data_IF_103774883757
#
_entry.id   IF_103774883757
#
_cell.length_a   1.000
_cell.length_b   1.000
_cell.length_c   1.000
_cell.angle_alpha   90.00
_cell.angle_beta   90.00
_cell.angle_gamma   90.00
#
_symmetry.space_group_name_H-M   'P 1'
#
loop_
_entity.id
_entity.type
_entity.pdbx_description
1 polymer ?
#
# COMPACT_ATOMS: atom_id res chain seq x y z
N UNK A 1 -13.32 42.44 53.67
CA UNK A 1 -12.41 40.76 53.01
C UNK A 1 -13.49 40.69 52.13
N UNK A 2 -14.78 40.06 52.28
CA UNK A 2 -15.41 39.00 51.36
C UNK A 2 -15.92 39.88 50.17
N UNK A 3 -15.93 40.63 50.11
CA UNK A 3 -15.77 41.82 48.30
C UNK A 3 -15.24 41.60 47.20
N UNK A 4 -13.94 41.45 47.45
CA UNK A 4 -12.47 41.05 47.25
C UNK A 4 -12.40 39.75 46.70
N UNK A 5 -13.03 38.94 47.44
CA UNK A 5 -13.25 37.43 47.06
C UNK A 5 -14.30 36.91 46.27
N UNK A 6 -15.37 37.67 46.20
CA UNK A 6 -16.66 37.38 45.29
C UNK A 6 -16.06 38.09 44.01
N UNK A 7 -15.14 39.13 43.61
CA UNK A 7 -15.07 40.01 42.74
C UNK A 7 -14.01 39.15 41.81
N UNK A 8 -13.10 38.16 42.43
CA UNK A 8 -12.06 37.01 42.06
C UNK A 8 -12.49 36.17 41.32
N UNK A 9 -13.69 35.95 42.04
CA UNK A 9 -14.37 34.56 41.50
C UNK A 9 -15.44 34.77 40.41
N UNK A 10 -15.88 36.00 40.17
CA UNK A 10 -16.79 36.71 39.16
C UNK A 10 -15.56 36.92 37.94
N UNK A 11 -14.75 37.19 38.48
CA UNK A 11 -13.31 37.00 36.82
C UNK A 11 -12.71 36.29 36.53
N UNK A 12 -12.82 35.16 37.46
CA UNK A 12 -12.52 33.83 36.68
C UNK A 12 -13.15 32.78 35.87
N UNK A 13 -14.74 32.75 36.53
CA UNK A 13 -16.04 32.23 36.28
C UNK A 13 -15.68 33.11 34.17
N UNK A 14 -16.25 34.70 34.48
CA UNK A 14 -16.16 34.90 33.45
C UNK A 14 -14.95 34.92 32.07
N UNK A 15 -13.64 34.76 32.46
CA UNK A 15 -12.63 34.43 31.92
C UNK A 15 -12.67 32.45 31.62
N UNK A 16 -12.94 31.87 32.35
CA UNK A 16 -13.52 30.53 31.72
C UNK A 16 -14.78 30.41 30.69
N UNK A 17 -15.42 31.10 30.73
CA UNK A 17 -16.57 31.23 30.07
C UNK A 17 -16.43 31.92 28.72
N UNK A 18 -15.61 32.57 28.39
CA UNK A 18 -14.95 33.57 27.40
C UNK A 18 -13.85 32.34 27.15
N UNK A 19 -13.21 31.81 27.93
CA UNK A 19 -11.92 30.53 26.67
C UNK A 19 -13.02 29.84 25.99
N UNK A 20 -13.92 29.15 26.68
CA UNK A 20 -15.27 28.37 26.61
C UNK A 20 -15.86 28.14 24.88
N UNK A 21 -16.15 29.60 25.10
CA UNK A 21 -16.35 30.35 23.67
C UNK A 21 -15.68 30.58 22.56
N UNK A 22 -14.80 31.08 22.61
CA UNK A 22 -13.45 30.63 21.49
C UNK A 22 -13.01 29.33 20.83
N UNK A 23 -13.63 28.68 21.16
CA UNK A 23 -13.44 27.07 21.24
C UNK A 23 -14.08 26.70 19.86
N UNK A 24 -13.55 27.50 18.51
CA UNK A 24 -14.16 27.52 17.20
C UNK A 24 -14.00 26.07 16.85
N UNK A 25 -15.12 25.69 16.22
CA UNK A 25 -15.68 24.16 15.59
C UNK A 25 -15.33 23.87 14.03
N UNK A 26 -13.97 23.85 13.85
CA UNK A 26 -13.37 23.63 12.66
C UNK A 26 -13.73 21.98 12.27
N UNK A 27 -14.39 21.48 11.09
CA UNK A 27 -14.34 19.92 10.80
C UNK A 27 -13.67 19.88 9.87
N UNK A 28 -12.26 19.43 10.84
CA UNK A 28 -11.11 18.84 10.15
C UNK A 28 -11.72 17.59 9.40
N UNK A 29 -11.70 17.53 7.70
CA UNK A 29 -11.77 15.82 7.11
C UNK A 29 -11.03 15.04 6.75
N UNK A 30 -10.41 13.88 7.51
CA UNK A 30 -9.12 13.13 7.09
C UNK A 30 -9.97 12.13 5.91
N UNK A 31 -9.55 12.31 5.14
CA UNK A 31 -9.87 11.07 3.73
C UNK A 31 -8.39 10.03 3.09
N UNK A 32 -8.17 9.84 4.45
CA UNK A 32 -6.61 8.77 4.32
C UNK A 32 -7.23 7.73 3.53
N UNK A 33 -8.00 7.16 3.56
CA UNK A 33 -9.14 5.53 2.88
C UNK A 33 -9.07 6.12 1.25
N UNK A 34 -9.73 7.03 0.99
CA UNK A 34 -10.01 8.22 -0.09
C UNK A 34 -8.63 8.09 -1.03
N UNK A 35 -7.72 8.25 -0.18
CA UNK A 35 -6.16 8.88 -0.50
C UNK A 35 -5.19 7.78 -0.66
N UNK A 36 -5.23 6.82 -0.64
CA UNK A 36 -4.77 5.25 -0.44
C UNK A 36 -5.29 4.90 -1.69
N UNK A 37 -6.75 4.56 -1.56
CA UNK A 37 -7.07 3.29 -2.71
C UNK A 37 -7.35 4.41 -3.76
N UNK A 38 -7.29 5.70 -4.25
CA UNK A 38 -6.70 6.43 -4.96
C UNK A 38 -5.36 6.15 -6.09
N UNK A 39 -4.44 6.38 -4.69
CA UNK A 39 -2.46 6.06 -5.18
C UNK A 39 -2.91 4.76 -5.58
N UNK A 40 -3.24 3.70 -5.04
CA UNK A 40 -2.89 2.18 -5.30
C UNK A 40 -3.75 1.96 -6.53
N UNK A 41 -5.42 2.67 -6.66
CA UNK A 41 -5.75 2.23 -8.51
C UNK A 41 -4.90 3.51 -9.45
N UNK A 42 -3.82 4.38 -8.88
CA UNK A 42 -3.19 5.01 -9.69
C UNK A 42 -2.00 4.12 -10.02
N UNK A 43 -1.18 3.36 -9.26
CA UNK A 43 -0.08 2.58 -9.42
C UNK A 43 -0.31 1.10 -10.32
N UNK A 44 -1.41 0.44 -9.64
CA UNK A 44 -2.20 -0.57 -10.56
C UNK A 44 -2.35 -0.47 -12.06
N UNK A 45 -3.11 0.70 -12.08
CA UNK A 45 -3.68 0.75 -13.82
C UNK A 45 -2.03 1.21 -14.28
N UNK A 46 -1.12 1.93 -13.90
CA UNK A 46 0.15 2.09 -14.36
C UNK A 46 1.06 0.71 -14.32
N UNK A 47 0.98 -0.12 -13.47
CA UNK A 47 1.86 -1.42 -13.96
C UNK A 47 1.12 -2.21 -14.77
N UNK A 48 -0.52 -2.72 -14.35
CA UNK A 48 -0.93 -3.26 -15.57
C UNK A 48 -0.66 -2.44 -16.86
N UNK A 49 -0.60 -1.40 -17.57
CA UNK A 49 -0.08 -0.54 -18.74
C UNK A 49 1.35 -1.37 -18.98
N UNK A 50 2.23 -1.96 -18.19
CA UNK A 50 3.40 -2.39 -18.81
C UNK A 50 3.36 -4.16 -19.38
N UNK A 51 3.82 -4.43 -20.29
CA UNK A 51 3.84 -5.60 -21.31
C UNK A 51 5.88 -6.25 -21.04
N UNK A 52 6.11 -7.05 -20.09
CA UNK A 52 7.13 -7.57 -19.92
C UNK A 52 7.51 -9.06 -20.63
N UNK A 53 6.43 -9.63 -21.74
CA UNK A 53 6.55 -10.81 -21.96
C UNK A 53 7.85 -11.22 -23.07
N UNK A 54 8.38 -10.13 -23.07
CA UNK A 54 9.77 -9.84 -23.95
C UNK A 54 11.09 -10.38 -22.66
N UNK A 55 10.80 -10.66 -21.75
CA UNK A 55 11.52 -11.53 -20.71
C UNK A 55 10.92 -12.64 -20.60
N UNK A 56 9.74 -12.79 -21.01
CA UNK A 56 9.39 -14.32 -20.69
C UNK A 56 10.71 -15.35 -20.76
N UNK A 57 10.33 -16.00 -19.39
CA UNK A 57 11.14 -17.86 -18.99
C UNK A 57 12.79 -16.73 -18.74
N UNK A 58 13.19 -15.80 -18.48
CA UNK A 58 14.86 -15.45 -18.51
C UNK A 58 14.15 -14.90 -17.02
N UNK A 59 16.06 -15.48 -16.39
CA UNK A 59 16.09 -15.10 -14.82
C UNK A 59 16.23 -13.17 -14.37
N UNK A 60 15.60 -12.48 -14.43
CA UNK A 60 15.23 -11.06 -13.71
C UNK A 60 15.06 -10.63 -12.37
N UNK A 61 16.33 -9.71 -12.36
CA UNK A 61 16.28 -8.99 -10.73
C UNK A 61 15.71 -7.72 -11.21
N UNK A 62 14.31 -7.55 -10.45
CA UNK A 62 14.09 -5.86 -10.54
C UNK A 62 14.98 -5.01 -9.45
N UNK A 63 15.44 -4.37 -9.88
CA UNK A 63 16.16 -3.32 -9.20
C UNK A 63 15.18 -1.71 -8.43
N UNK A 64 15.17 -2.07 -7.68
CA UNK A 64 14.28 -1.23 -6.38
C UNK A 64 14.62 -0.19 -6.08
N UNK A 65 16.03 0.56 -6.05
CA UNK A 65 16.52 1.20 -5.48
C UNK A 65 16.19 2.83 -6.20
N UNK A 66 15.75 2.89 -6.87
CA UNK A 66 14.93 4.52 -7.47
C UNK A 66 13.70 4.22 -6.81
N UNK A 67 12.75 2.86 -6.98
CA UNK A 67 11.88 3.54 -6.01
C UNK A 67 11.35 3.32 -4.73
N UNK A 68 12.47 2.91 -3.76
CA UNK A 68 12.97 3.34 -2.60
C UNK A 68 13.15 4.68 -2.19
N UNK A 69 13.58 5.28 -3.20
CA UNK A 69 13.86 6.99 -3.03
C UNK A 69 12.65 8.04 -3.00
N UNK A 70 11.28 7.27 -3.66
CA UNK A 70 9.85 7.95 -3.08
C UNK A 70 9.27 7.94 -1.89
N UNK A 71 9.72 8.69 -0.96
CA UNK A 71 9.74 8.99 0.43
C UNK A 71 7.87 9.46 0.56
N UNK A 72 6.84 8.59 0.90
CA UNK A 72 5.51 9.27 0.56
C UNK A 72 4.77 8.14 2.05
N UNK A 73 4.31 9.14 3.03
CA UNK A 73 3.71 8.72 4.16
C UNK A 73 2.58 7.86 4.48
N UNK A 74 2.29 7.33 3.24
CA UNK A 74 1.44 6.71 2.76
C UNK A 74 1.55 5.13 3.04
N UNK A 75 0.32 4.39 3.62
CA UNK A 75 0.38 2.72 3.10
C UNK A 75 0.52 2.56 2.19
N UNK A 76 0.61 3.21 0.94
CA UNK A 76 0.81 2.71 -0.63
C UNK A 76 2.30 3.76 -0.60
N UNK A 77 3.41 3.14 -0.68
CA UNK A 77 4.32 3.96 -1.30
C UNK A 77 5.13 2.68 -2.32
N UNK A 78 6.27 3.60 -2.16
CA UNK A 78 7.51 2.62 -2.60
C UNK A 78 7.10 0.87 -2.57
N UNK A 79 6.95 0.32 -1.26
CA UNK A 79 6.42 -1.05 -1.29
C UNK A 79 5.73 -1.66 -2.32
N UNK A 80 4.38 -0.82 -1.93
CA UNK A 80 3.12 -1.46 -2.47
C UNK A 80 3.39 -1.63 -4.22
N UNK A 81 4.11 -0.36 -4.48
CA UNK A 81 4.33 -0.26 -5.78
C UNK A 81 5.64 -1.21 -6.51
N UNK A 82 6.76 -1.59 -5.52
CA UNK A 82 7.51 -2.41 -5.70
C UNK A 82 6.73 -3.99 -5.98
N UNK A 83 6.31 -4.56 -5.04
CA UNK A 83 5.25 -6.04 -4.87
C UNK A 83 4.46 -5.81 -5.92
N UNK A 84 3.90 -4.68 -6.64
CA UNK A 84 2.69 -4.69 -8.25
C UNK A 84 3.51 -4.99 -9.37
N UNK A 85 4.81 -4.43 -9.29
CA UNK A 85 5.92 -4.96 -10.36
C UNK A 85 6.29 -6.18 -10.67
N UNK A 86 6.29 -6.42 -9.39
CA UNK A 86 6.87 -8.20 -8.68
C UNK A 86 5.75 -9.08 -9.54
N UNK A 87 4.45 -8.51 -9.29
CA UNK A 87 3.32 -9.95 -9.53
C UNK A 87 3.20 -9.65 -10.81
N UNK A 88 3.73 -8.08 -11.48
CA UNK A 88 3.23 -8.49 -13.15
C UNK A 88 4.35 -9.36 -13.96
N UNK A 89 5.73 -8.82 -13.43
CA UNK A 89 7.01 -9.48 -13.97
C UNK A 89 6.84 -11.23 -13.78
N UNK A 90 5.95 -11.28 -12.71
CA UNK A 90 5.88 -13.42 -12.58
C UNK A 90 4.63 -14.00 -13.57
N UNK A 91 3.53 -12.64 -13.22
CA UNK A 91 2.24 -12.77 -14.58
C UNK A 91 2.85 -12.98 -15.65
N UNK A 92 4.06 -12.24 -16.15
CA UNK A 92 4.43 -12.06 -17.11
C UNK A 92 5.13 -13.61 -17.79
N UNK A 93 5.47 -14.39 -16.76
CA UNK A 93 6.35 -15.21 -16.94
C UNK A 93 8.17 -15.53 -16.65
N UNK A 94 8.20 -14.36 -16.09
CA UNK A 94 9.89 -13.99 -16.20
C UNK A 94 10.33 -14.53 -14.35
N UNK A 95 11.45 -15.17 -14.76
CA UNK A 95 12.04 -15.63 -13.49
C UNK A 95 12.44 -14.72 -12.17
N UNK A 96 11.72 -14.25 -11.65
CA UNK A 96 11.97 -13.28 -10.64
C UNK A 96 13.04 -14.01 -9.69
N UNK A 97 14.18 -13.15 -9.48
CA UNK A 97 15.50 -13.46 -8.57
C UNK A 97 15.28 -12.91 -7.15
N UNK A 98 16.02 -12.97 -6.46
CA UNK A 98 15.90 -12.12 -5.14
C UNK A 98 17.70 -11.26 -4.81
N UNK A 99 18.46 -12.03 -5.78
CA UNK A 99 19.86 -11.20 -5.93
C UNK A 99 20.02 -10.83 -7.37
N UNK A 100 20.62 -9.94 -7.54
CA UNK A 100 21.51 -9.41 -8.73
C UNK A 100 22.53 -10.42 -9.54
N UNK A 101 23.08 -10.97 -8.50
CA UNK A 101 24.20 -12.06 -8.76
C UNK A 101 23.72 -13.14 -9.79
N UNK A 102 21.93 -13.46 -9.72
CA UNK A 102 21.29 -15.11 -9.91
C UNK A 102 20.52 -14.18 -11.20
N UNK A 103 20.71 -12.68 -11.76
CA UNK A 103 20.04 -12.88 -12.84
C UNK A 103 20.94 -12.42 -14.37
N UNK A 104 20.14 -12.94 -15.12
CA UNK A 104 20.65 -12.77 -16.80
C UNK A 104 20.43 -11.13 -16.56
N UNK A 105 19.44 -10.78 -16.82
CA UNK A 105 18.85 -9.19 -16.82
C UNK A 105 18.10 -8.39 -15.61
N UNK A 106 18.91 -7.36 -15.50
CA UNK A 106 18.20 -6.26 -14.53
C UNK A 106 17.16 -5.44 -15.15
N UNK A 107 15.82 -5.52 -14.66
CA UNK A 107 14.64 -4.55 -14.93
C UNK A 107 15.00 -3.57 -14.02
N UNK A 108 14.88 -1.85 -14.30
CA UNK A 108 15.29 -0.87 -13.58
C UNK A 108 14.26 0.06 -13.92
N UNK A 109 12.98 0.06 -12.58
CA UNK A 109 12.10 0.87 -12.83
C UNK A 109 12.54 2.43 -12.26
N UNK A 110 11.50 3.35 -12.82
CA UNK A 110 11.91 4.86 -12.62
C UNK A 110 10.29 5.22 -12.47
N UNK A 111 10.60 6.23 -11.08
CA UNK A 111 9.10 6.96 -10.95
C UNK A 111 9.48 8.27 -11.22
N UNK A 112 8.41 8.29 -12.18
CA UNK A 112 8.42 9.96 -12.52
C UNK A 112 7.32 10.95 -11.81
N UNK A 113 6.38 10.11 -11.42
CA UNK A 113 5.50 10.69 -10.52
C UNK A 113 4.75 9.97 -9.31
N UNK A 114 4.38 10.02 -8.52
CA UNK A 114 3.55 8.86 -7.25
C UNK A 114 3.10 10.26 -6.25
N UNK A 115 1.56 10.35 -6.27
CA UNK A 115 0.75 11.33 -5.76
C UNK A 115 -0.06 11.96 -5.95
N UNK A 116 -0.68 13.12 -5.08
CA UNK A 116 -2.52 12.63 -5.05
C UNK A 116 -2.60 14.36 -5.01
N UNK A 117 -3.59 14.65 -5.69
CA UNK A 117 -3.91 15.85 -6.20
C UNK A 117 -5.31 16.63 -5.61
N UNK A 118 -5.89 17.32 -4.58
CA UNK A 118 -7.22 17.92 -4.20
C UNK A 118 -7.44 19.10 -4.75
N UNK A 119 -8.60 19.31 -5.18
CA UNK A 119 -9.50 20.75 -5.40
C UNK A 119 -10.54 21.31 -4.79
N UNK A 120 -10.99 22.09 -4.27
CA UNK A 120 -12.63 22.03 -3.25
C UNK A 120 -12.86 23.18 -4.11
N UNK A 121 -14.13 23.13 -4.64
CA UNK A 121 -15.08 24.23 -4.83
C UNK A 121 -15.96 24.56 -4.42
N UNK A 122 -16.44 25.74 -3.81
CA UNK A 122 -17.80 26.35 -2.90
C UNK A 122 -18.13 27.65 -3.94
N UNK A 123 -19.15 27.21 -4.42
CA UNK A 123 -19.97 28.25 -5.14
C UNK A 123 -21.43 28.79 -4.00
N UNK A 124 -21.29 29.53 -3.58
CA UNK A 124 -22.48 29.86 -2.33
C UNK A 124 -21.34 31.33 -1.61
N UNK A 125 -22.12 31.25 -0.37
CA UNK A 125 -21.30 32.44 0.62
C UNK A 125 -20.57 31.33 1.56
N UNK A 126 -19.17 31.41 1.20
CA UNK A 126 -18.63 30.43 1.58
C UNK A 126 -18.79 30.84 3.55
N UNK A 127 -18.16 30.08 3.98
CA UNK A 127 -18.17 30.12 5.34
C UNK A 127 -16.20 31.04 5.86
N UNK A 128 -16.06 32.10 5.10
CA UNK A 128 -15.60 32.88 5.42
C UNK A 128 -15.25 33.41 6.98
N UNK A 129 -14.17 32.77 8.10
CA UNK A 129 -13.88 33.11 8.94
C UNK A 129 -14.19 34.53 9.27
N UNK A 130 -13.44 35.29 8.66
CA UNK A 130 -13.34 37.03 8.39
C UNK A 130 -14.68 37.93 8.46
N UNK A 131 -15.45 36.97 7.26
CA UNK A 131 -16.76 38.04 7.66
C UNK A 131 -17.62 37.41 9.09
N UNK A 132 -17.48 36.28 9.66
CA UNK A 132 -18.09 36.39 10.79
C UNK A 132 -17.20 36.88 11.86
N UNK A 133 -16.11 37.29 12.08
CA UNK A 133 -15.19 37.97 13.34
C UNK A 133 -14.97 39.42 12.74
N UNK A 134 -15.45 39.84 11.49
CA UNK A 134 -15.97 41.54 11.18
C UNK A 134 -17.34 41.53 11.94
N UNK A 135 -18.40 40.69 11.92
CA UNK A 135 -19.49 41.13 12.97
C UNK A 135 -19.36 41.59 14.30
N UNK A 136 -17.87 41.08 14.97
CA UNK A 136 -17.68 40.93 16.35
C UNK A 136 -16.66 42.40 16.76
N UNK A 137 -16.46 42.88 15.44
CA UNK A 137 -15.40 44.08 15.95
C UNK A 137 -16.55 45.55 15.53
N UNK A 138 -17.53 45.37 15.24
CA UNK A 138 -18.35 46.43 15.14
C UNK A 138 -19.49 46.60 16.25
N UNK A 139 -18.62 47.39 17.52
CA UNK A 139 -19.17 47.27 19.02
C UNK A 139 -20.38 48.09 18.78
N UNK A 140 -20.60 49.35 18.05
CA UNK A 140 -21.89 50.15 18.27
C UNK A 140 -22.97 50.09 16.99
N UNK A 141 -22.75 49.21 16.07
CA UNK A 141 -23.71 48.54 14.80
C UNK A 141 -25.04 47.67 15.81
N UNK A 142 -25.85 47.51 15.01
CA UNK A 142 -26.90 46.64 15.41
C UNK A 142 -26.32 44.83 15.26
N UNK A 143 -26.10 43.74 16.03
CA UNK A 143 -25.44 42.11 15.89
C UNK A 143 -26.06 42.29 15.00
N UNK A 144 -25.63 41.71 13.81
CA UNK A 144 -25.81 41.13 12.40
C UNK A 144 -25.72 39.82 12.61
N UNK A 145 -26.74 39.00 12.21
CA UNK A 145 -26.79 37.45 12.61
C UNK A 145 -26.00 36.61 11.84
N UNK A 146 -25.35 35.86 12.75
CA UNK A 146 -24.31 34.69 12.26
C UNK A 146 -25.38 33.77 10.86
N UNK A 147 -24.62 34.71 9.80
CA UNK A 147 -25.31 34.04 8.29
C UNK A 147 -24.56 32.62 8.39
N UNK A 148 -25.11 31.52 7.96
CA UNK A 148 -24.71 29.91 8.38
C UNK A 148 -24.04 29.81 6.77
N UNK A 149 -23.12 28.94 6.86
CA UNK A 149 -22.70 28.91 5.22
C UNK A 149 -23.73 28.22 4.07
N UNK A 150 -24.02 29.12 3.09
CA UNK A 150 -25.08 28.75 2.34
C UNK A 150 -24.37 28.10 0.98
N UNK A 151 -23.71 26.92 1.12
CA UNK A 151 -22.86 26.28 0.15
C UNK A 151 -24.19 25.94 -1.20
N UNK A 152 -24.63 26.93 -1.84
CA UNK A 152 -25.43 26.19 -2.80
C UNK A 152 -24.77 25.11 -3.70
N UNK A 153 -23.92 25.19 -3.96
CA UNK A 153 -22.55 23.82 -4.42
C UNK A 153 -21.50 23.84 -4.01
N UNK A 154 -21.13 22.74 -3.70
CA UNK A 154 -19.47 22.37 -3.10
C UNK A 154 -19.26 21.05 -4.44
N UNK A 155 -18.05 21.28 -4.61
CA UNK A 155 -17.55 20.10 -5.28
C UNK A 155 -16.09 19.53 -4.69
N UNK A 156 -15.82 19.00 -3.99
CA UNK A 156 -14.42 17.93 -4.08
C UNK A 156 -13.83 17.18 -4.91
N UNK A 157 -12.82 17.83 -5.75
CA UNK A 157 -12.29 16.75 -6.62
C UNK A 157 -10.92 16.41 -6.09
N UNK A 158 -10.51 15.04 -5.77
CA UNK A 158 -9.63 14.32 -5.50
C UNK A 158 -8.85 13.61 -6.38
N UNK A 159 -8.03 13.41 -6.93
CA UNK A 159 -7.36 12.97 -8.06
C UNK A 159 -6.11 11.94 -7.36
N UNK A 160 -5.24 10.97 -7.82
CA UNK A 160 -3.82 10.57 -8.01
C UNK A 160 -3.33 10.21 -9.02
N UNK A 161 -1.97 10.24 -9.24
CA UNK A 161 -1.31 10.32 -10.31
C UNK A 161 -0.49 9.26 -10.14
N UNK A 162 0.19 7.93 -11.27
CA UNK A 162 1.38 7.44 -10.41
C UNK A 162 1.98 7.76 -12.72
N UNK A 163 3.37 7.63 -12.75
CA UNK A 163 3.66 7.95 -14.00
C UNK A 163 5.11 7.07 -13.66
N UNK A 164 5.09 5.95 -14.72
CA UNK A 164 6.41 5.18 -14.77
C UNK A 164 7.16 4.94 -15.61
N UNK A 165 8.38 4.54 -15.55
CA UNK A 165 9.46 3.88 -17.10
C UNK A 165 10.38 3.09 -16.89
N UNK A 166 9.92 1.95 -17.36
CA UNK A 166 11.28 0.98 -17.10
C UNK A 166 11.69 0.30 -18.01
N UNK A 167 13.24 -0.04 -18.14
CA UNK A 167 14.15 -0.46 -18.80
C UNK A 167 14.52 -1.49 -18.31
N UNK A 168 14.90 -2.54 -19.70
CA UNK A 168 15.63 -3.68 -19.43
C UNK A 168 17.14 -3.65 -19.90
N UNK A 169 17.96 -4.50 -19.02
CA UNK A 169 19.57 -4.85 -19.62
C UNK A 169 20.53 -5.99 -19.04
N UNK A 170 21.33 -6.56 -19.64
CA UNK A 170 21.80 -7.22 -19.88
C UNK A 170 22.63 -6.98 -18.26
N UNK A 171 22.88 -8.05 -17.37
CA UNK A 171 23.43 -7.50 -16.08
C UNK A 171 25.36 -7.09 -16.34
N UNK A 172 26.14 -8.31 -16.98
CA UNK A 172 27.54 -8.27 -17.72
C UNK A 172 27.77 -7.07 -18.18
N UNK A 173 26.83 -7.16 -19.26
CA UNK A 173 27.52 -6.59 -20.45
C UNK A 173 26.76 -4.99 -20.62
N UNK A 174 26.11 -4.83 -19.94
CA UNK A 174 25.00 -3.35 -20.32
C UNK A 174 24.30 -3.36 -21.31
N UNK A 175 24.17 -4.14 -22.27
CA UNK A 175 23.34 -4.34 -23.17
C UNK A 175 21.71 -3.82 -22.98
N UNK A 176 21.26 -2.77 -23.39
CA UNK A 176 19.87 -2.66 -23.67
C UNK A 176 19.01 -3.35 -24.29
N UNK A 177 18.04 -4.00 -23.52
CA UNK A 177 17.14 -5.07 -23.89
C UNK A 177 15.73 -4.89 -24.25
N UNK A 178 15.04 -4.28 -23.74
CA UNK A 178 14.22 -3.44 -23.64
C UNK A 178 13.41 -1.98 -23.11
N UNK A 179 12.34 -1.79 -23.71
CA UNK A 179 11.96 -0.49 -22.61
C UNK A 179 10.61 -0.33 -22.97
N UNK A 180 9.47 -0.05 -21.59
CA UNK A 180 8.40 0.30 -21.68
C UNK A 180 7.62 1.28 -21.88
N UNK A 181 8.64 2.78 -22.61
CA UNK A 181 8.23 3.72 -22.10
C UNK A 181 7.96 4.28 -21.21
N UNK A 182 6.96 4.98 -21.25
CA UNK A 182 6.26 5.96 -20.54
C UNK A 182 4.85 5.71 -20.23
N UNK A 183 4.55 4.25 -18.81
CA UNK A 183 3.31 4.58 -18.21
C UNK A 183 2.40 5.41 -17.39
N UNK A 184 1.73 5.53 -17.74
CA UNK A 184 0.69 6.39 -16.65
C UNK A 184 -0.23 6.36 -16.70
N UNK A 185 -0.93 6.66 -15.20
CA UNK A 185 -2.23 6.23 -15.25
C UNK A 185 -2.56 7.48 -13.84
N UNK A 186 -4.04 7.59 -14.05
CA UNK A 186 -4.63 8.66 -12.64
C UNK A 186 -6.09 7.99 -12.31
N UNK A 187 -6.16 8.22 -11.16
CA UNK A 187 -7.41 7.78 -10.27
C UNK A 187 -7.98 8.73 -9.64
N UNK A 188 -9.51 9.05 -9.98
CA UNK A 188 -10.11 10.28 -9.55
C UNK A 188 -11.32 9.83 -8.50
N UNK A 189 -11.39 10.77 -7.71
CA UNK A 189 -12.85 10.70 -6.40
C UNK A 189 -13.05 12.02 -6.11
N UNK A 190 -14.84 12.46 -6.61
CA UNK A 190 -15.50 13.52 -6.66
C UNK A 190 -16.72 13.70 -6.11
N UNK A 191 -17.01 14.27 -4.76
CA UNK A 191 -17.57 14.88 -3.95
C UNK A 191 -18.61 15.69 -3.92
N UNK A 192 -19.47 15.71 -4.66
CA UNK A 192 -20.66 16.78 -4.73
C UNK A 192 -21.84 16.98 -4.06
N UNK A 193 -22.40 18.39 -3.54
CA UNK A 193 -22.78 18.31 -2.62
C UNK A 193 -23.18 20.18 -3.70
N UNK A 194 -25.60 19.71 -3.51
CA UNK A 194 -26.18 20.75 -3.54
C UNK A 194 -27.14 20.98 -3.37
N UNK A 195 -27.09 21.95 -2.44
CA UNK A 195 -27.93 22.75 -1.65
C UNK A 195 -28.21 22.02 -0.24
N UNK A 196 -27.38 21.61 0.40
CA UNK A 196 -26.76 20.82 1.56
C UNK A 196 -26.83 19.35 1.06
N UNK A 197 -27.42 19.06 -0.13
CA UNK A 197 -27.98 17.82 -0.35
C UNK A 197 -26.35 16.60 -0.61
N UNK A 198 -25.56 15.75 -0.35
CA UNK A 198 -25.06 15.37 -0.89
C UNK A 198 -23.90 14.28 0.16
N UNK A 199 -23.05 13.79 0.34
CA UNK A 199 -21.93 13.36 -0.71
C UNK A 199 -22.90 12.93 -1.56
N UNK A 200 -22.52 13.48 -2.98
CA UNK A 200 -22.93 12.69 -4.50
C UNK A 200 -21.47 12.15 -4.88
N UNK A 201 -21.23 11.11 -4.72
CA UNK A 201 -19.28 10.50 -4.78
C UNK A 201 -19.71 9.97 -6.27
N UNK A 202 -18.92 10.15 -7.47
CA UNK A 202 -18.21 9.51 -8.58
C UNK A 202 -16.93 9.70 -8.92
N UNK A 203 -16.17 8.29 -9.30
CA UNK A 203 -14.68 8.36 -9.71
C UNK A 203 -14.56 7.33 -10.53
N UNK A 204 -12.89 6.95 -10.76
CA UNK A 204 -12.79 5.34 -10.92
C UNK A 204 -12.92 4.69 -9.91
N UNK A 205 -12.77 4.73 -8.77
CA UNK A 205 -12.57 4.60 -7.04
C UNK A 205 -13.96 3.93 -6.69
N UNK A 206 -14.69 4.09 -7.37
CA UNK A 206 -16.45 4.01 -6.93
C UNK A 206 -17.01 3.32 -8.29
N UNK A 207 -17.82 2.13 -7.58
CA UNK A 207 -18.27 1.50 -8.01
C UNK A 207 -20.07 2.14 -8.84
N UNK A 208 -20.08 3.07 -9.61
CA UNK A 208 -21.20 3.92 -9.87
C UNK A 208 -21.53 5.25 -9.03
N UNK A 209 -22.61 5.95 -9.41
CA UNK A 209 -22.47 6.92 -7.88
C UNK A 209 -23.65 6.36 -7.20
N UNK A 210 -22.21 7.01 -5.50
CA UNK A 210 -22.96 6.60 -4.57
C UNK A 210 -22.86 8.02 -4.07
N UNK A 211 -23.97 7.69 -2.87
CA UNK A 211 -24.88 8.75 -2.10
C UNK A 211 -23.99 8.49 -0.57
N UNK A 212 -23.64 9.30 0.00
CA UNK A 212 -23.24 9.02 1.70
C UNK A 212 -22.49 8.08 1.76
N UNK A 213 -21.52 7.33 0.78
CA UNK A 213 -20.95 5.67 0.90
C UNK A 213 -21.59 4.57 0.40
N UNK A 214 -23.08 4.89 0.33
CA UNK A 214 -24.33 3.81 -0.11
C UNK A 214 -24.32 4.10 -1.80
N UNK A 215 -24.21 2.62 -2.38
CA UNK A 215 -24.61 2.83 -3.63
C UNK A 215 -26.34 3.62 -3.78
N UNK A 216 -26.43 4.23 -4.82
CA UNK A 216 -27.67 4.65 -5.00
C UNK A 216 -28.32 3.86 -6.03
N UNK A 217 -29.77 3.55 -5.59
CA UNK A 217 -30.61 2.31 -6.21
C UNK A 217 -30.62 3.11 -7.89
N UNK A 218 -30.04 2.19 -8.54
CA UNK A 218 -30.20 2.37 -10.12
C UNK A 218 -30.49 1.17 -10.73
N UNK A 219 -32.23 1.05 -11.51
CA UNK A 219 -32.22 -0.66 -11.14
C UNK A 219 -31.97 -0.51 -13.13
N UNK A 220 -31.13 0.11 -14.04
CA UNK A 220 -30.84 0.21 -14.71
C UNK A 220 -29.25 -0.39 -14.83
N UNK A 221 -28.77 -0.38 -13.75
CA UNK A 221 -27.12 -0.92 -13.39
C UNK A 221 -26.60 -2.28 -13.65
N UNK A 222 -27.72 -3.18 -13.28
CA UNK A 222 -28.27 -4.78 -13.53
C UNK A 222 -28.01 -5.18 -14.88
N UNK A 223 -27.75 -3.96 -16.12
CA UNK A 223 -27.63 -4.37 -17.62
C UNK A 223 -26.50 -3.81 -18.27
N UNK A 224 -25.46 -2.90 -17.28
CA UNK A 224 -24.03 -2.55 -18.10
C UNK A 224 -22.86 -2.84 -17.44
N UNK A 225 -22.64 -4.80 -16.84
CA UNK A 225 -21.42 -5.08 -16.37
C UNK A 225 -20.83 -5.68 -17.29
N UNK A 226 -20.81 -6.08 -18.75
CA UNK A 226 -20.30 -6.76 -19.91
C UNK A 226 -19.79 -5.85 -20.82
N UNK A 227 -20.29 -4.39 -20.70
CA UNK A 227 -19.85 -3.72 -22.37
C UNK A 227 -18.43 -3.06 -22.10
N UNK A 228 -17.68 -3.14 -21.71
CA UNK A 228 -16.33 -2.78 -21.84
C UNK A 228 -15.34 -3.90 -22.14
N UNK A 229 -15.64 -4.91 -22.32
CA UNK A 229 -14.39 -5.91 -23.30
C UNK A 229 -14.52 -5.17 -25.00
N UNK A 230 -13.80 -4.29 -25.36
CA UNK A 230 -13.27 -4.13 -26.47
C UNK A 230 -12.69 -4.96 -26.90
N UNK A 231 -12.63 -5.68 -28.00
CA UNK A 231 -11.52 -6.99 -28.27
C UNK A 231 -10.84 -6.13 -29.67
N UNK A 232 -9.61 -5.48 -29.29
CA UNK A 232 -8.74 -5.19 -30.20
C UNK A 232 -7.25 -5.05 -29.26
N UNK A 233 -7.31 -4.52 -27.65
CA UNK A 233 -5.91 -4.45 -27.20
C UNK A 233 -5.41 -5.59 -26.45
N UNK A 234 -4.42 -5.70 -27.10
CA UNK A 234 -3.43 -7.28 -26.68
C UNK A 234 -3.74 -7.43 -25.33
N UNK A 235 -3.85 -8.34 -24.81
CA UNK A 235 -4.20 -8.92 -23.66
C UNK A 235 -3.67 -8.83 -22.66
N UNK A 236 -3.63 -7.71 -21.85
CA UNK A 236 -3.08 -7.34 -20.76
C UNK A 236 -4.23 -7.70 -19.74
N UNK A 237 -4.99 -8.61 -19.47
CA UNK A 237 -6.45 -8.86 -19.18
C UNK A 237 -6.35 -9.94 -17.54
N UNK A 238 -4.72 -9.73 -17.72
CA UNK A 238 -4.27 -11.03 -16.29
C UNK A 238 -4.24 -9.65 -14.90
N UNK A 239 -3.22 -8.55 -14.89
CA UNK A 239 -2.89 -7.74 -13.83
C UNK A 239 -4.20 -7.96 -12.61
N UNK A 240 -5.26 -7.59 -13.72
CA UNK A 240 -6.92 -7.20 -12.24
C UNK A 240 -7.59 -8.40 -12.32
N UNK A 241 -7.40 -9.83 -13.06
CA UNK A 241 -7.78 -10.92 -12.87
C UNK A 241 -7.15 -11.95 -11.93
N UNK A 242 -7.99 -12.61 -11.01
CA UNK A 242 -7.26 -13.86 -10.48
C UNK A 242 -7.15 -15.04 -11.56
N UNK A 243 -5.85 -15.48 -11.51
CA UNK A 243 -5.26 -15.95 -11.77
C UNK A 243 -4.35 -17.28 -11.15
N UNK A 244 -4.88 -18.33 -11.26
CA UNK A 244 -4.21 -19.87 -11.08
C UNK A 244 -2.95 -20.40 -11.69
N UNK A 245 -1.96 -20.25 -11.43
CA UNK A 245 -0.98 -20.40 -12.54
C UNK A 245 -0.49 -22.41 -12.57
N UNK A 246 -0.29 -22.44 -13.22
CA UNK A 246 -0.67 -24.24 -13.28
C UNK A 246 0.89 -24.76 -12.17
N UNK A 247 0.49 -25.72 -11.28
CA UNK A 247 1.08 -25.81 -10.21
C UNK A 247 2.13 -27.75 -10.82
N UNK A 248 3.03 -28.09 -10.21
CA UNK A 248 3.95 -29.34 -10.84
C UNK A 248 3.01 -30.28 -10.22
N UNK A 249 1.97 -30.10 -9.60
CA UNK A 249 1.26 -31.43 -9.47
C UNK A 249 -0.36 -31.29 -10.77
N UNK A 250 -0.48 -30.66 -11.48
CA UNK A 250 -1.48 -29.99 -12.76
C UNK A 250 -0.66 -31.58 -13.60
N UNK A 251 0.42 -31.93 -13.81
CA UNK A 251 1.08 -32.87 -14.60
C UNK A 251 0.30 -33.92 -14.39
N UNK A 252 0.01 -35.02 -15.36
CA UNK A 252 -1.05 -36.32 -15.27
C UNK A 252 -0.14 -36.53 -14.82
N UNK A 253 -0.04 -37.75 -13.57
CA UNK A 253 0.75 -38.77 -13.09
C UNK A 253 0.66 -40.01 -14.04
N UNK A 254 1.66 -40.10 -14.73
CA UNK A 254 1.71 -41.46 -15.10
C UNK A 254 2.09 -42.43 -14.59
N UNK A 255 0.36 -43.26 -14.50
CA UNK A 255 0.87 -44.47 -13.54
C UNK A 255 1.63 -45.11 -14.31
N UNK A 256 2.66 -45.66 -13.17
CA UNK A 256 3.84 -46.45 -13.44
C UNK A 256 3.38 -47.94 -13.64
N UNK A 257 2.51 -48.57 -14.66
CA UNK A 257 2.54 -50.13 -14.54
C UNK A 257 3.89 -50.77 -13.91
N UNK A 258 3.65 -51.08 -12.73
CA UNK A 258 4.54 -52.36 -12.23
C UNK A 258 4.40 -53.38 -12.76
N UNK A 259 4.76 -53.87 -14.01
CA UNK A 259 5.36 -55.40 -14.48
C UNK A 259 5.55 -56.07 -13.13
N UNK A 260 5.01 -56.89 -12.63
CA UNK A 260 5.22 -58.33 -11.45
C UNK A 260 6.17 -59.12 -11.74
N UNK A 261 7.30 -59.21 -11.90
CA UNK A 261 8.55 -60.24 -12.30
C UNK A 261 8.93 -61.26 -10.53
N UNK A 262 8.19 -62.23 -10.13
CA UNK A 262 8.51 -62.47 -8.91
C UNK A 262 10.16 -63.08 -8.63
N UNK A 263 10.86 -62.45 -7.90
CA UNK A 263 12.02 -63.34 -7.42
C UNK A 263 12.44 -63.97 -6.11
N UNK A 264 13.34 -65.43 -5.73
CA UNK A 264 12.79 -66.62 -5.42
C UNK A 264 13.00 -66.05 -4.09
N UNK A 265 12.76 -66.62 -3.02
CA UNK A 265 12.89 -66.86 -1.62
C UNK A 265 14.45 -67.46 -1.10
N UNK A 266 14.97 -66.63 -0.16
CA UNK A 266 16.41 -67.47 0.38
C UNK A 266 16.29 -68.61 1.64
N UNK A 267 17.70 -69.79 1.63
CA UNK A 267 17.51 -70.66 2.84
C UNK A 267 18.65 -70.52 3.87
N UNK A 268 18.62 -70.77 4.37
CA UNK A 268 19.50 -70.71 6.15
C UNK A 268 19.61 -72.37 6.80
N UNK A 269 20.35 -72.52 7.53
CA UNK A 269 21.91 -71.75 8.24
C UNK A 269 23.03 -72.92 8.26
N UNK A 270 24.11 -72.91 8.65
CA UNK A 270 24.62 -73.23 9.78
C UNK A 270 27.00 -73.14 9.58
N UNK A 271 27.07 -72.99 10.60
CA UNK A 271 28.83 -73.07 10.79
C UNK A 271 29.74 -71.64 12.03
N UNK A 272 30.11 -72.27 12.56
CA UNK A 272 31.20 -71.58 13.68
C UNK A 272 32.35 -71.99 14.11
N UNK A 273 33.35 -71.51 15.04
CA UNK A 273 33.79 -70.45 15.35
C UNK A 273 35.27 -69.66 15.69
N UNK A 274 35.51 -68.71 16.44
CA UNK A 274 36.96 -68.76 17.27
C UNK A 274 37.55 -67.57 15.79
N UNK A 275 38.63 -66.60 16.77
CA UNK A 275 39.24 -66.41 17.50
C UNK A 275 39.40 -65.01 18.57
N UNK A 276 39.81 -64.95 19.99
CA UNK A 276 39.77 -63.66 20.96
C UNK A 276 40.85 -63.83 21.35
N UNK A 277 41.96 -62.60 21.61
CA UNK A 277 42.29 -61.93 22.94
C UNK A 277 42.38 -60.33 22.65
N UNK A 278 42.81 -59.45 23.79
CA UNK A 278 41.94 -59.65 25.18
C UNK A 278 42.77 -58.37 26.45
N UNK A 279 41.68 -57.72 27.07
CA UNK A 279 41.73 -56.28 27.71
C UNK A 279 42.82 -54.98 27.41
N UNK A 280 43.04 -53.79 28.00
CA UNK A 280 42.22 -53.82 29.10
C UNK A 280 42.60 -52.00 29.71
N UNK A 281 41.49 -51.62 30.52
CA UNK A 281 41.83 -50.60 31.29
C UNK A 281 41.32 -48.74 30.98
N UNK A 282 40.44 -48.00 31.72
CA UNK A 282 40.03 -46.88 31.51
C UNK A 282 40.87 -46.14 33.03
N UNK A 283 41.12 -45.30 33.45
CA UNK A 283 40.43 -43.97 33.70
C UNK A 283 40.79 -42.62 33.75
N UNK A 284 39.88 -41.66 33.54
CA UNK A 284 39.78 -40.21 33.40
C UNK A 284 40.57 -39.03 34.62
N UNK A 285 41.08 -38.09 33.87
CA UNK A 285 40.48 -36.34 34.72
C UNK A 285 40.77 -35.24 33.63
N UNK A 286 40.88 -34.47 34.10
CA UNK A 286 40.44 -33.01 34.46
C UNK A 286 41.80 -32.51 33.84
N UNK A 287 41.48 -31.36 33.85
CA UNK A 287 41.01 -29.98 34.62
C UNK A 287 40.81 -28.86 33.47
N UNK A 288 40.03 -28.12 34.34
CA UNK A 288 40.00 -26.28 33.87
C UNK A 288 39.52 -25.40 35.58
N UNK A 289 40.30 -24.73 35.54
CA UNK A 289 39.17 -23.18 35.99
C UNK A 289 39.04 -22.09 35.37
N UNK A 290 38.47 -21.00 35.53
CA UNK A 290 37.26 -20.53 36.48
C UNK A 290 37.82 -19.78 37.46
N UNK A 291 37.72 -18.72 38.25
CA UNK A 291 36.60 -17.68 37.64
C UNK A 291 37.66 -16.59 37.88
N UNK A 292 37.03 -14.97 37.90
CA UNK A 292 36.52 -14.56 38.68
C UNK A 292 35.75 -12.70 38.47
N UNK A 293 34.56 -12.49 38.31
CA UNK A 293 34.26 -11.24 38.41
C UNK A 293 34.78 -10.29 39.04
N UNK A 294 34.59 -8.70 38.76
CA UNK A 294 33.64 -7.71 40.20
C UNK A 294 34.42 -6.55 39.49
N UNK A 295 33.69 -5.07 39.44
CA UNK A 295 32.01 -5.13 38.88
C UNK A 295 32.14 -3.31 39.46
N UNK A 296 30.89 -2.68 38.98
CA UNK A 296 30.14 -0.95 38.85
C UNK A 296 31.35 -0.16 39.22
N UNK A 297 30.37 0.79 38.69
CA UNK A 297 29.15 1.81 38.60
C UNK A 297 29.07 3.31 38.09
N UNK A 298 27.39 3.40 37.87
CA UNK A 298 27.39 4.94 38.21
C UNK A 298 27.54 5.94 36.70
N UNK A 299 26.33 6.60 36.74
CA UNK A 299 26.13 8.29 36.42
C UNK A 299 26.78 8.84 35.41
N UNK A 300 25.39 9.18 34.90
CA UNK A 300 25.08 10.52 34.24
C UNK A 300 25.31 11.69 35.12
N UNK A 301 25.35 13.24 34.58
CA UNK A 301 24.86 13.68 33.50
C UNK A 301 25.21 14.94 33.01
N UNK A 302 24.89 15.81 31.49
CA UNK A 302 25.14 17.14 31.51
C UNK A 302 26.59 17.44 30.59
N UNK A 303 26.08 17.85 29.74
CA UNK A 303 26.63 19.52 29.15
C UNK A 303 25.60 19.79 27.63
#
# INVERSE_FOLDING_TARGET
METLRRINTGLCVLLVTFLATVAGCGTTKTQKATEQLLLSDAVDKSVAALDFHVLAGQPVYLDTQFIASVKTNSLVGAHYMESALRQQLLAAGCLLQESEKDATYIVEPRVGALGTDGHNLTIGIPASHALNSASTLVTEGPSLPIFPEIALVRRENQKAAAKLAIFAYHRETRKPIWQSGIAQARATSTNTWVMGAGPFQRGTIHDGTQFAGSRFWDPLALRRKDANNSPGSRETATYFREVQFASESDKPVQAAIFDDEPASTPTQPDGKPAVRPAAASSPQKSTAPVTTKTAQDASSPTK
#
